data_IF_148981372227
#
_entry.id   IF_148981372227
#
_cell.length_a   1.000
_cell.length_b   1.000
_cell.length_c   1.000
_cell.angle_alpha   90.00
_cell.angle_beta   90.00
_cell.angle_gamma   90.00
#
_symmetry.space_group_name_H-M   'P 1'
#
loop_
_entity.id
_entity.type
_entity.pdbx_description
1 polymer ?
#
# COMPACT_ATOMS: atom_id res chain seq x y z
N UNK A 1 -6.43 11.83 -12.45
CA UNK A 1 -5.14 11.03 -11.43
C UNK A 1 -5.62 10.56 -10.26
N UNK A 2 -6.06 11.75 -9.35
CA UNK A 2 -6.80 11.78 -8.31
C UNK A 2 -7.99 11.04 -7.96
N UNK A 3 -8.82 11.67 -9.16
CA UNK A 3 -10.51 10.72 -9.06
C UNK A 3 -10.48 9.30 -9.28
N UNK A 4 -9.55 8.54 -9.91
CA UNK A 4 -8.79 7.12 -9.84
C UNK A 4 -8.89 6.90 -8.44
N UNK A 5 -7.47 7.40 -7.75
CA UNK A 5 -7.01 6.81 -6.86
C UNK A 5 -7.78 6.71 -5.26
N UNK A 6 -9.02 8.15 -5.60
CA UNK A 6 -10.04 8.02 -4.19
C UNK A 6 -10.70 7.46 -4.33
N UNK A 7 -11.19 6.34 -5.87
CA UNK A 7 -12.21 6.07 -6.07
C UNK A 7 -11.78 4.53 -5.42
N UNK A 8 -10.08 3.96 -5.67
CA UNK A 8 -9.46 3.12 -5.59
C UNK A 8 -9.31 3.00 -4.06
N UNK A 9 -9.17 3.98 -3.45
CA UNK A 9 -9.05 3.91 -1.82
C UNK A 9 -10.27 3.94 -1.16
N UNK A 10 -11.31 4.23 -2.00
CA UNK A 10 -12.76 4.18 -1.32
C UNK A 10 -13.19 2.45 -1.49
N UNK A 11 -13.42 2.28 -2.37
CA UNK A 11 -13.21 0.34 -2.52
C UNK A 11 -12.74 0.06 -1.67
N UNK A 12 -11.48 -0.22 -1.36
CA UNK A 12 -10.45 -1.08 -0.44
C UNK A 12 -10.65 -0.91 0.47
N UNK A 13 -10.46 0.62 1.26
CA UNK A 13 -10.36 0.78 2.63
C UNK A 13 -11.67 1.57 3.16
N UNK A 14 -12.61 1.74 2.14
CA UNK A 14 -13.88 2.78 2.88
C UNK A 14 -13.68 4.23 3.31
N UNK A 15 -12.42 4.64 2.40
CA UNK A 15 -11.46 5.59 3.17
C UNK A 15 -12.05 6.94 2.77
N UNK A 16 -12.15 7.40 4.27
CA UNK A 16 -12.20 9.13 4.31
C UNK A 16 -11.25 10.05 4.32
N UNK A 17 -11.67 11.23 4.27
CA UNK A 17 -10.04 12.71 4.30
C UNK A 17 -9.10 12.08 5.13
N UNK A 18 -9.42 11.81 6.21
CA UNK A 18 -8.66 11.73 7.19
C UNK A 18 -7.42 10.29 7.23
N UNK A 19 -7.97 9.86 6.35
CA UNK A 19 -6.66 8.97 6.01
C UNK A 19 -5.56 8.97 5.56
N UNK A 20 -4.55 7.93 6.56
CA UNK A 20 -3.28 8.56 6.01
C UNK A 20 -2.35 7.26 5.35
N UNK A 21 -1.51 7.62 4.61
CA UNK A 21 -0.53 6.41 3.94
C UNK A 21 0.76 6.81 4.32
N UNK A 22 1.53 5.87 4.58
CA UNK A 22 2.24 5.01 5.08
C UNK A 22 2.69 4.82 3.83
N UNK A 23 4.43 5.60 2.87
CA UNK A 23 5.58 4.66 2.29
C UNK A 23 6.45 3.77 3.25
N UNK A 24 6.76 2.91 3.49
CA UNK A 24 7.82 1.71 3.99
C UNK A 24 9.02 1.33 2.89
N UNK A 25 10.27 1.86 3.13
CA UNK A 25 11.04 1.09 2.87
C UNK A 25 11.34 -0.55 3.06
N UNK A 26 12.16 -1.18 2.15
CA UNK A 26 11.81 -2.59 1.75
C UNK A 26 13.32 -3.00 2.32
N UNK A 27 14.30 -2.41 2.81
CA UNK A 27 15.42 -3.22 2.82
C UNK A 27 15.83 -3.41 4.02
N UNK A 28 14.62 -3.71 4.89
CA UNK A 28 14.82 -4.32 6.31
C UNK A 28 14.24 -5.93 6.36
N UNK A 29 14.16 -6.58 5.48
CA UNK A 29 13.91 -8.14 5.55
C UNK A 29 14.33 -8.58 3.62
N UNK A 30 14.71 -9.94 3.70
CA UNK A 30 14.88 -10.78 2.73
C UNK A 30 13.58 -11.17 1.92
N UNK A 31 13.01 -10.86 2.15
CA UNK A 31 11.34 -11.40 1.92
C UNK A 31 11.12 -10.36 0.58
N UNK A 32 11.62 -8.80 0.37
CA UNK A 32 11.95 -8.06 -0.52
C UNK A 32 12.84 -7.99 -1.60
N UNK A 33 13.90 -9.25 -1.53
CA UNK A 33 15.22 -9.12 -2.27
C UNK A 33 14.72 -9.98 -3.31
N UNK A 34 15.50 -9.18 -4.53
CA UNK A 34 15.53 -9.37 -6.09
C UNK A 34 15.80 -10.90 -6.25
N UNK A 35 15.09 -11.58 -6.66
CA UNK A 35 15.56 -13.30 -7.49
C UNK A 35 14.87 -14.09 -7.00
N UNK A 36 13.53 -13.78 -6.15
CA UNK A 36 12.37 -14.63 -6.50
C UNK A 36 11.13 -14.37 -6.90
N UNK A 37 11.15 -13.83 -8.22
CA UNK A 37 10.27 -13.15 -9.11
C UNK A 37 10.01 -11.49 -9.29
N UNK A 38 10.54 -10.66 -8.29
CA UNK A 38 9.79 -9.67 -7.82
C UNK A 38 11.15 -8.29 -8.13
N UNK A 39 11.03 -7.76 -9.27
CA UNK A 39 11.87 -6.74 -9.49
C UNK A 39 11.64 -5.55 -9.08
N UNK A 40 11.55 -5.15 -7.55
CA UNK A 40 11.16 -4.46 -6.93
C UNK A 40 9.92 -4.07 -5.72
N UNK A 41 10.02 -4.34 -4.91
CA UNK A 41 8.50 -4.33 -3.94
C UNK A 41 8.06 -2.83 -3.11
N UNK A 42 6.93 -2.57 -3.31
CA UNK A 42 6.60 -1.78 -2.85
C UNK A 42 5.81 -2.06 -1.17
N UNK A 43 5.84 -1.32 -0.47
CA UNK A 43 4.89 -1.45 1.05
C UNK A 43 4.56 -0.34 1.18
N UNK A 44 3.05 -0.31 1.00
CA UNK A 44 2.33 0.79 1.71
C UNK A 44 1.35 0.17 2.87
N UNK A 45 0.89 1.48 3.81
CA UNK A 45 -0.01 0.98 5.15
C UNK A 45 -0.92 2.07 5.05
N UNK A 46 -1.94 1.82 4.26
CA UNK A 46 -3.18 3.12 4.42
C UNK A 46 -4.31 2.68 5.64
N UNK A 47 -3.65 3.84 6.98
CA UNK A 47 -4.97 3.84 7.85
C UNK A 47 -6.07 4.69 7.76
N UNK A 48 -7.21 3.57 7.82
CA UNK A 48 -8.66 4.60 8.39
C UNK A 48 -9.23 4.98 9.42
N UNK A 49 -9.10 6.21 10.04
CA UNK A 49 -8.97 6.31 11.83
C UNK A 49 -10.53 6.07 12.13
N UNK A 50 -11.59 6.18 11.00
CA UNK A 50 -12.91 6.13 11.24
C UNK A 50 -13.47 4.97 11.05
N UNK A 51 -12.97 3.99 10.64
CA UNK A 51 -12.63 2.26 10.32
C UNK A 51 -12.31 1.73 11.50
N UNK A 52 -11.03 2.25 12.38
CA UNK A 52 -10.19 1.74 12.87
C UNK A 52 -9.54 0.59 12.03
N UNK A 53 -9.35 1.01 10.72
CA UNK A 53 -8.92 -0.26 10.07
C UNK A 53 -7.30 0.18 9.73
N UNK A 54 -6.58 -0.41 9.33
CA UNK A 54 -5.09 -0.59 8.54
C UNK A 54 -5.43 -1.59 7.23
N UNK A 55 -4.86 -1.19 6.13
CA UNK A 55 -4.77 -2.05 5.05
C UNK A 55 -2.91 -1.98 4.56
N UNK A 56 -2.67 -3.17 4.45
CA UNK A 56 -1.48 -3.22 3.91
C UNK A 56 -0.89 -3.57 2.54
N UNK A 57 -0.38 -2.96 1.67
CA UNK A 57 -0.61 -3.09 0.40
C UNK A 57 0.95 -3.41 0.17
N UNK A 58 0.88 -4.78 -0.59
CA UNK A 58 2.37 -5.00 -1.06
C UNK A 58 2.60 -5.68 -2.05
N UNK A 59 3.47 -4.90 -3.29
CA UNK A 59 2.88 -5.40 -4.53
C UNK A 59 4.45 -5.69 -5.32
N UNK A 60 4.33 -6.17 -6.26
CA UNK A 60 5.39 -6.71 -7.12
C UNK A 60 5.60 -5.47 -7.91
N UNK A 61 6.79 -5.18 -8.28
CA UNK A 61 6.79 -3.96 -9.58
C UNK A 61 7.18 -4.72 -10.59
N UNK A 62 6.87 -6.15 -10.98
CA UNK A 62 7.33 -6.95 -12.54
C UNK A 62 6.20 -7.62 -12.27
N UNK A 63 5.68 -7.76 -13.33
CA UNK A 63 4.61 -9.24 -13.85
C UNK A 63 4.67 -10.25 -13.43
#
# INVERSE_FOLDING_TARGET
>A
MRELFDKFLNVIICGSEDSIIFQWPTNWSNYFEAGDEWWGSFLWSVSNPDGNQIVVIAASTTD
#
